data_IF_259395335299
#
_entry.id   IF_259395335299
#
_cell.length_a   1.000
_cell.length_b   1.000
_cell.length_c   1.000
_cell.angle_alpha   90.00
_cell.angle_beta   90.00
_cell.angle_gamma   90.00
#
_symmetry.space_group_name_H-M   'P 1'
#
loop_
_entity.id
_entity.type
_entity.pdbx_description
1 polymer ?
#
# COMPACT_ATOMS: atom_id res chain seq x y z
N UNK A 1 -30.06 -0.38 27.25
CA UNK A 1 -29.19 -1.36 27.26
C UNK A 1 -28.50 -2.26 26.18
N UNK A 2 -27.41 -2.34 25.83
CA UNK A 2 -26.59 -2.74 24.81
C UNK A 2 -26.62 -4.78 25.60
N UNK A 3 -27.52 -5.52 24.54
CA UNK A 3 -27.21 -6.74 24.84
C UNK A 3 -25.73 -7.42 24.71
N UNK A 4 -25.28 -7.13 26.02
CA UNK A 4 -23.53 -7.68 25.52
C UNK A 4 -23.61 -9.02 25.59
N UNK A 5 -24.42 -10.19 24.83
CA UNK A 5 -24.57 -11.32 24.23
C UNK A 5 -24.67 -10.79 22.39
N UNK A 6 -25.03 -9.75 22.21
CA UNK A 6 -25.12 -9.36 20.77
C UNK A 6 -23.46 -8.71 20.41
N UNK A 7 -22.84 -8.38 21.63
CA UNK A 7 -21.27 -7.86 21.37
C UNK A 7 -20.19 -8.92 21.52
N UNK A 8 -20.38 -9.99 21.91
CA UNK A 8 -19.69 -11.15 21.49
C UNK A 8 -19.26 -11.61 20.16
N UNK A 9 -20.63 -11.63 19.67
CA UNK A 9 -21.11 -12.95 18.26
C UNK A 9 -21.18 -11.28 17.73
N UNK A 10 -21.08 -10.34 17.49
CA UNK A 10 -20.84 -9.12 16.16
C UNK A 10 -20.31 -8.27 17.03
N UNK A 11 -18.64 -8.12 16.70
CA UNK A 11 -17.98 -6.63 17.41
C UNK A 11 -17.21 -5.69 16.10
N UNK A 12 -17.35 -4.86 16.24
CA UNK A 12 -16.05 -3.99 15.13
C UNK A 12 -15.55 -3.20 16.47
N UNK A 13 -14.21 -3.35 16.35
CA UNK A 13 -13.44 -2.57 17.01
C UNK A 13 -12.21 -1.97 16.34
N UNK A 14 -11.83 -0.70 16.53
CA UNK A 14 -10.61 0.15 16.10
C UNK A 14 -9.55 0.41 17.17
N UNK A 15 -8.38 -0.11 16.50
CA UNK A 15 -7.39 0.20 17.60
C UNK A 15 -6.01 1.14 16.54
N UNK A 16 -5.75 1.97 17.83
CA UNK A 16 -4.77 2.70 17.80
C UNK A 16 -3.06 2.45 17.81
N UNK A 17 -2.39 1.85 16.54
CA UNK A 17 -1.36 1.48 16.75
C UNK A 17 -0.13 1.89 16.71
N UNK A 18 0.18 2.09 18.24
CA UNK A 18 1.17 2.84 18.46
C UNK A 18 2.95 1.81 19.01
N UNK A 19 2.98 0.58 18.12
CA UNK A 19 3.45 -0.26 18.82
C UNK A 19 3.03 -1.78 18.30
N UNK A 20 3.18 -2.81 19.37
CA UNK A 20 3.22 -4.14 19.24
C UNK A 20 2.36 -4.65 19.82
N UNK A 21 1.04 -5.37 19.45
CA UNK A 21 0.25 -5.89 19.93
C UNK A 21 -0.52 -7.49 19.73
N UNK A 22 -1.26 -8.14 19.73
CA UNK A 22 -1.97 -9.20 19.03
C UNK A 22 -3.64 -8.83 19.15
N UNK A 23 -4.05 -9.47 18.42
CA UNK A 23 -5.48 -9.68 18.06
C UNK A 23 -6.05 -11.67 17.78
N UNK A 24 -6.63 -11.90 18.72
CA UNK A 24 -6.77 -13.54 18.57
C UNK A 24 -8.70 -14.00 18.82
N UNK A 25 -8.59 -14.72 17.78
CA UNK A 25 -10.18 -15.09 17.94
C UNK A 25 -10.90 -15.67 19.57
N UNK A 26 -11.91 -15.78 19.46
CA UNK A 26 -12.39 -15.48 21.00
C UNK A 26 -11.94 -17.23 21.43
N UNK A 27 -11.55 -17.75 22.87
CA UNK A 27 -11.22 -18.46 23.54
C UNK A 27 -9.82 -19.18 23.16
N UNK A 28 -9.07 -18.75 21.88
CA UNK A 28 -7.75 -19.23 21.32
C UNK A 28 -6.84 -19.51 22.72
N UNK A 29 -6.11 -20.81 22.65
CA UNK A 29 -6.22 -21.61 21.56
C UNK A 29 -7.16 -22.91 21.31
N UNK A 30 -8.22 -22.55 22.32
CA UNK A 30 -9.44 -23.61 22.56
C UNK A 30 -10.05 -23.24 21.34
N UNK A 31 -11.17 -23.78 21.18
CA UNK A 31 -12.07 -23.91 19.84
C UNK A 31 -12.83 -22.44 19.97
N UNK A 32 -12.88 -21.66 18.72
CA UNK A 32 -13.53 -20.42 18.42
C UNK A 32 -15.13 -20.91 18.56
N UNK A 33 -16.18 -19.81 19.27
CA UNK A 33 -17.08 -20.07 18.97
C UNK A 33 -17.95 -19.94 17.24
N UNK A 34 -19.25 -20.68 17.42
CA UNK A 34 -20.52 -20.43 16.16
C UNK A 34 -20.82 -18.68 15.49
N UNK A 35 -21.15 -18.37 14.52
CA UNK A 35 -21.78 -17.69 14.84
C UNK A 35 -21.12 -16.04 14.98
N UNK A 36 -19.84 -15.64 14.60
CA UNK A 36 -19.39 -14.53 14.92
C UNK A 36 -19.02 -14.25 13.42
N UNK A 37 -19.23 -12.26 13.90
CA UNK A 37 -18.72 -11.71 13.03
C UNK A 37 -17.92 -10.53 13.60
N UNK A 38 -16.64 -10.69 13.82
CA UNK A 38 -15.45 -9.98 14.70
C UNK A 38 -14.63 -8.95 13.46
N UNK A 39 -14.67 -7.38 13.68
CA UNK A 39 -14.00 -6.71 12.69
C UNK A 39 -13.21 -5.58 13.79
N UNK A 40 -11.80 -5.93 13.35
CA UNK A 40 -11.13 -4.73 13.91
C UNK A 40 -10.23 -4.07 12.80
N UNK A 41 -10.64 -2.69 12.98
CA UNK A 41 -9.68 -1.60 11.85
C UNK A 41 -8.49 -1.43 12.93
N UNK A 42 -7.37 -1.50 12.02
CA UNK A 42 -6.10 -1.11 12.76
C UNK A 42 -5.74 0.15 12.12
N UNK A 43 -5.38 1.07 13.18
CA UNK A 43 -4.79 2.53 12.22
C UNK A 43 -3.83 2.86 13.02
N UNK A 44 -2.08 3.32 12.36
CA UNK A 44 -1.15 3.95 12.53
C UNK A 44 -1.32 5.20 12.36
N UNK A 45 -0.36 5.96 12.83
CA UNK A 45 0.23 7.11 12.73
C UNK A 45 0.23 7.45 10.88
N UNK A 46 0.08 8.67 10.45
CA UNK A 46 0.80 8.98 9.08
C UNK A 46 1.92 8.51 8.43
N UNK A 47 2.14 8.20 7.68
CA UNK A 47 3.57 7.60 6.81
C UNK A 47 4.12 6.51 7.65
N UNK A 48 3.23 5.87 8.48
CA UNK A 48 3.63 4.60 8.98
C UNK A 48 2.94 3.33 8.23
N UNK A 49 2.96 1.70 8.13
CA UNK A 49 2.92 1.16 7.63
C UNK A 49 2.17 -0.10 9.08
N UNK A 50 1.52 -1.20 9.14
CA UNK A 50 1.27 -2.08 9.68
C UNK A 50 1.87 -3.69 9.44
N UNK A 51 2.62 -4.08 10.16
CA UNK A 51 3.13 -5.63 9.68
C UNK A 51 1.91 -6.37 10.53
N UNK A 52 1.36 -7.71 9.83
CA UNK A 52 0.80 -8.48 10.34
C UNK A 52 1.54 -10.15 10.71
N UNK A 53 2.01 -10.46 11.46
CA UNK A 53 1.80 -12.41 11.52
C UNK A 53 1.37 -13.07 12.39
N UNK A 54 0.66 -14.13 11.35
CA UNK A 54 -0.29 -15.21 12.15
C UNK A 54 1.06 -16.34 12.88
N UNK A 55 -0.10 -16.13 14.03
CA UNK A 55 0.61 -17.65 14.56
C UNK A 55 0.73 -19.10 14.28
N UNK A 56 1.65 -19.64 14.62
CA UNK A 56 1.18 -21.36 13.97
C UNK A 56 1.14 -21.95 14.46
N UNK A 57 -0.04 -21.76 15.64
CA UNK A 57 -1.78 -22.66 15.57
C UNK A 57 -2.39 -22.32 15.28
N UNK A 58 -2.18 -21.36 13.97
CA UNK A 58 -4.12 -21.03 12.97
C UNK A 58 -4.45 -22.63 12.53
N UNK A 59 -5.84 -22.49 12.87
CA UNK A 59 -6.44 -23.83 12.45
C UNK A 59 -8.09 -22.73 12.17
N UNK A 60 -8.18 -23.14 11.19
CA UNK A 60 -9.93 -22.69 11.46
C UNK A 60 -10.73 -23.93 10.06
N UNK A 61 -12.05 -24.15 10.10
CA UNK A 61 -13.14 -25.36 9.52
C UNK A 61 -11.88 -25.12 7.70
N UNK A 62 -12.54 -26.68 7.48
CA UNK A 62 -11.42 -26.76 6.19
C UNK A 62 -12.06 -25.90 4.96
N UNK A 63 -11.31 -25.72 3.83
CA UNK A 63 -11.97 -25.27 2.64
C UNK A 63 -13.01 -26.37 1.88
N UNK A 64 -14.04 -25.35 1.50
CA UNK A 64 -15.01 -26.10 0.33
C UNK A 64 -14.68 -26.21 -1.40
N UNK A 65 -14.03 -26.58 -2.23
CA UNK A 65 -13.52 -26.79 -3.33
C UNK A 65 -12.38 -25.46 -3.19
N UNK A 66 -11.19 -25.47 -2.31
CA UNK A 66 -10.32 -24.42 -2.51
C UNK A 66 -10.61 -23.27 -1.76
N UNK A 67 -11.85 -22.83 -1.52
CA UNK A 67 -12.54 -21.89 -1.09
C UNK A 67 -12.86 -22.03 0.56
N UNK A 68 -12.61 -20.25 1.02
CA UNK A 68 -13.09 -20.47 2.58
C UNK A 68 -14.31 -19.89 2.68
N UNK A 69 -15.44 -20.88 2.73
CA UNK A 69 -16.68 -20.39 2.13
C UNK A 69 -17.57 -20.23 3.84
N UNK A 70 -17.07 -21.12 4.99
CA UNK A 70 -17.80 -21.26 6.06
C UNK A 70 -17.32 -20.09 7.33
N UNK A 71 -15.89 -20.51 7.73
CA UNK A 71 -15.16 -20.12 8.61
C UNK A 71 -14.01 -19.45 8.08
N UNK A 72 -13.85 -18.21 8.10
CA UNK A 72 -12.45 -17.30 7.51
C UNK A 72 -11.66 -15.81 8.20
N UNK A 73 -10.76 -16.19 8.20
CA UNK A 73 -10.38 -14.65 8.57
C UNK A 73 -9.72 -13.97 7.06
N UNK A 74 -10.20 -12.80 7.02
CA UNK A 74 -9.95 -12.29 5.90
C UNK A 74 -9.63 -10.49 5.89
N UNK A 75 -8.34 -10.32 5.57
CA UNK A 75 -7.42 -8.95 5.80
C UNK A 75 -7.75 -8.10 4.49
N UNK A 76 -7.86 -6.60 5.10
CA UNK A 76 -7.91 -6.04 3.42
C UNK A 76 -7.51 -4.69 3.86
N UNK A 77 -6.54 -4.24 2.58
CA UNK A 77 -6.08 -2.68 2.72
C UNK A 77 -7.62 -2.14 2.42
N UNK A 78 -7.51 -0.70 3.43
CA UNK A 78 -8.87 0.25 3.26
C UNK A 78 -8.19 0.99 3.18
N UNK A 79 -8.92 2.00 2.23
CA UNK A 79 -8.32 3.55 2.23
C UNK A 79 -9.77 3.99 1.80
N UNK A 80 -9.67 5.51 2.09
CA UNK A 80 -10.69 6.49 1.55
C UNK A 80 -11.84 6.05 0.60
N UNK A 81 -10.89 5.88 -0.12
CA UNK A 81 -11.52 5.50 -1.83
C UNK A 81 -11.80 3.87 -2.50
N UNK A 82 -11.16 3.05 -1.72
CA UNK A 82 -10.73 1.61 -1.82
C UNK A 82 -10.74 0.89 -0.90
N UNK A 83 -11.39 -0.55 -1.13
CA UNK A 83 -10.81 -1.39 -0.41
C UNK A 83 -9.80 -2.59 -1.20
N UNK A 84 -9.03 -3.48 -0.68
CA UNK A 84 -8.20 -4.24 -1.57
C UNK A 84 -8.38 -5.51 -0.52
N UNK A 85 -8.63 -6.50 -1.13
CA UNK A 85 -8.48 -7.83 -0.01
C UNK A 85 -6.84 -8.21 -0.03
N UNK A 86 -6.31 -8.53 0.88
CA UNK A 86 -4.88 -9.10 1.14
C UNK A 86 -5.07 -10.65 0.78
N UNK A 87 -5.91 -11.22 1.27
CA UNK A 87 -6.53 -12.59 1.23
C UNK A 87 -7.55 -13.11 2.42
N UNK A 88 -7.79 -14.32 1.82
CA UNK A 88 -8.84 -15.20 2.83
C UNK A 88 -8.24 -16.72 3.21
N UNK A 89 -8.15 -16.90 4.77
CA UNK A 89 -7.55 -18.04 5.13
C UNK A 89 -8.59 -18.96 6.00
N UNK A 90 -8.86 -19.95 5.79
CA UNK A 90 -8.88 -21.01 6.56
C UNK A 90 -8.35 -22.39 6.60
N UNK A 91 -8.98 -23.29 7.18
CA UNK A 91 -8.44 -24.74 7.32
C UNK A 91 -6.85 -24.27 8.31
N UNK A 92 -6.37 -25.75 8.27
CA UNK A 92 -4.94 -25.76 8.76
C UNK A 92 -3.39 -26.47 8.59
N UNK A 93 -3.90 -26.59 7.39
CA UNK A 93 -2.55 -26.70 6.48
C UNK A 93 -1.35 -26.10 6.57
N UNK A 94 -1.71 -24.91 6.36
CA UNK A 94 -0.54 -23.41 6.01
C UNK A 94 -1.20 -22.40 6.59
N UNK A 95 0.10 -21.72 7.41
CA UNK A 95 -0.16 -20.36 7.93
C UNK A 95 -0.35 -19.36 7.27
N UNK A 96 -1.45 -18.35 7.71
CA UNK A 96 -1.47 -17.16 6.47
C UNK A 96 -0.19 -16.66 6.50
N UNK A 97 0.71 -15.87 4.77
CA UNK A 97 2.28 -15.23 5.00
C UNK A 97 1.70 -13.87 5.95
N UNK A 98 3.20 -13.45 6.11
CA UNK A 98 3.02 -12.10 7.04
C UNK A 98 2.56 -11.11 6.25
N UNK A 99 1.43 -9.92 6.17
CA UNK A 99 1.52 -9.48 5.72
C UNK A 99 1.17 -7.60 5.97
N UNK A 100 2.19 -6.69 5.18
CA UNK A 100 2.46 -5.51 5.46
C UNK A 100 1.49 -4.31 4.89
N UNK A 101 0.49 -4.08 5.37
CA UNK A 101 -0.45 -3.37 4.75
C UNK A 101 0.10 -2.18 3.61
N UNK A 102 -0.71 -1.36 3.21
CA UNK A 102 -0.26 -0.29 2.13
C UNK A 102 -0.22 0.88 2.81
N UNK A 103 -1.69 1.07 3.09
CA UNK A 103 -1.16 2.45 3.94
C UNK A 103 -1.23 2.17 5.86
N UNK A 104 -1.34 3.40 6.27
CA UNK A 104 -1.54 3.38 7.93
C UNK A 104 -2.84 2.73 8.62
N UNK A 105 -3.52 2.00 7.15
CA UNK A 105 -4.97 1.13 7.79
C UNK A 105 -5.06 0.01 7.44
N UNK A 106 -5.23 -1.00 8.15
CA UNK A 106 -5.78 -2.19 7.87
C UNK A 106 -7.12 -2.76 8.41
N UNK A 107 -7.85 -3.32 8.20
CA UNK A 107 -8.97 -4.06 8.51
C UNK A 107 -8.94 -6.06 8.63
N UNK A 108 -8.88 -6.26 9.50
CA UNK A 108 -9.28 -7.79 9.86
C UNK A 108 -10.39 -8.10 9.95
N UNK A 109 -11.48 -9.41 9.06
CA UNK A 109 -12.49 -9.54 9.74
C UNK A 109 -12.51 -11.31 9.54
N UNK A 110 -13.11 -12.17 11.24
CA UNK A 110 -12.84 -12.83 11.16
C UNK A 110 -14.68 -13.60 11.38
N UNK A 111 -14.75 -14.33 10.55
CA UNK A 111 -16.39 -14.86 10.42
C UNK A 111 -16.44 -16.44 10.80
N UNK A 112 -17.18 -16.62 11.50
CA UNK A 112 -17.79 -18.43 11.78
C UNK A 112 -19.23 -18.43 11.20
N UNK A 113 -19.45 -19.16 10.59
CA UNK A 113 -21.26 -20.08 10.12
C UNK A 113 -21.47 -20.79 11.73
N UNK A 114 -23.01 -21.01 11.49
CA UNK A 114 -23.83 -21.48 12.66
C UNK A 114 -23.26 -23.32 12.86
N UNK A 115 -22.36 -23.69 11.91
CA UNK A 115 -21.96 -25.04 12.85
C UNK A 115 -21.11 -24.58 13.33
N UNK A 116 -20.67 -26.03 14.73
CA UNK A 116 -19.40 -25.94 15.75
C UNK A 116 -18.09 -26.88 14.84
N UNK A 117 -17.02 -25.93 15.09
CA UNK A 117 -15.92 -26.80 15.01
C UNK A 117 -14.99 -26.61 15.91
N UNK A 118 -14.24 -27.72 15.91
CA UNK A 118 -13.21 -28.11 17.05
C UNK A 118 -11.95 -27.39 16.57
N UNK A 119 -11.98 -26.28 16.57
CA UNK A 119 -10.78 -25.91 15.64
C UNK A 119 -10.11 -24.33 16.44
N UNK A 120 -8.23 -24.37 16.44
CA UNK A 120 -7.69 -23.42 18.16
C UNK A 120 -8.23 -22.62 17.79
N UNK A 121 -8.68 -21.66 16.01
CA UNK A 121 -8.81 -20.31 16.04
C UNK A 121 -7.51 -19.59 15.08
N UNK A 122 -7.19 -18.41 15.34
CA UNK A 122 -5.87 -17.55 15.32
C UNK A 122 -5.21 -16.59 16.20
N UNK A 123 -4.51 -16.06 16.51
CA UNK A 123 -3.95 -15.00 16.65
C UNK A 123 -2.98 -14.36 15.81
N UNK A 124 -2.92 -12.66 15.65
CA UNK A 124 -2.58 -12.32 14.30
C UNK A 124 -1.60 -11.07 15.28
N UNK A 125 -0.54 -11.13 15.51
CA UNK A 125 0.04 -10.17 16.07
C UNK A 125 0.88 -9.13 14.76
N UNK A 126 1.00 -7.83 15.64
CA UNK A 126 0.71 -6.47 14.84
C UNK A 126 2.11 -5.69 14.96
N UNK A 127 2.91 -5.12 14.39
CA UNK A 127 3.73 -4.17 14.66
C UNK A 127 3.55 -3.04 13.67
N UNK A 128 4.18 -2.06 14.07
CA UNK A 128 4.70 -0.93 13.12
C UNK A 128 6.22 -1.48 12.58
N UNK A 129 5.56 -0.85 11.02
CA UNK A 129 7.12 -0.93 10.38
C UNK A 129 7.17 0.47 9.75
N UNK A 130 8.32 1.00 10.33
CA UNK A 130 8.88 2.43 9.53
C UNK A 130 9.59 2.50 8.06
N UNK A 131 8.36 2.66 7.13
CA UNK A 131 8.91 2.59 5.86
C UNK A 131 10.08 4.12 5.82
N UNK A 132 11.16 3.89 6.48
CA UNK A 132 11.83 5.09 5.90
C UNK A 132 12.89 3.89 4.91
N UNK A 133 11.71 3.68 3.81
CA UNK A 133 12.68 3.74 2.83
C UNK A 133 12.19 5.10 2.05
N UNK A 134 12.06 6.42 2.36
CA UNK A 134 12.83 6.73 1.26
C UNK A 134 13.81 6.32 0.94
N UNK A 135 14.00 5.84 -0.54
CA UNK A 135 15.34 5.47 -1.07
C UNK A 135 16.35 6.45 -0.33
N UNK A 136 17.38 6.16 0.25
CA UNK A 136 18.71 6.76 -0.09
C UNK A 136 18.77 6.31 -1.86
N UNK A 137 18.21 7.19 -2.41
CA UNK A 137 18.57 7.20 -3.95
C UNK A 137 19.75 7.75 -3.48
N UNK A 138 21.07 7.70 -4.01
CA UNK A 138 22.02 8.64 -4.06
C UNK A 138 22.22 10.03 -4.62
N UNK A 139 20.94 10.71 -4.19
CA UNK A 139 21.04 12.05 -4.25
C UNK A 139 20.68 13.05 -3.07
N UNK A 140 21.53 12.87 -2.38
CA UNK A 140 21.29 13.99 -1.58
C UNK A 140 21.89 15.06 -2.27
N UNK A 141 21.08 16.04 -2.19
CA UNK A 141 21.64 17.28 -3.61
C UNK A 141 20.90 18.42 -2.42
N UNK A 142 20.68 18.05 -1.04
CA UNK A 142 20.23 19.17 0.27
C UNK A 142 20.70 19.08 1.53
N UNK A 143 21.84 18.84 1.98
CA UNK A 143 22.25 18.96 3.08
C UNK A 143 23.67 19.65 3.26
N UNK A 144 24.24 20.40 2.42
CA UNK A 144 25.66 20.95 2.85
C UNK A 144 25.54 22.48 3.19
N UNK A 145 24.81 22.70 4.70
CA UNK A 145 25.41 24.03 5.53
C UNK A 145 25.41 23.83 6.95
N UNK A 146 26.54 22.80 7.17
CA UNK A 146 27.37 22.59 8.39
C UNK A 146 28.32 23.80 8.08
N UNK A 147 27.70 24.35 9.54
CA UNK A 147 28.62 25.72 9.79
C UNK A 147 29.57 26.21 9.90
N UNK A 148 30.65 26.49 8.83
CA UNK A 148 32.11 26.50 9.23
C UNK A 148 32.27 28.41 9.04
N UNK A 149 32.61 28.54 10.08
CA UNK A 149 32.85 29.72 10.40
C UNK A 149 33.97 30.48 9.25
N UNK A 150 33.56 31.42 8.56
CA UNK A 150 34.23 32.68 8.16
C UNK A 150 35.55 32.18 7.26
N UNK A 151 34.52 32.84 5.77
CA UNK A 151 35.91 33.44 4.89
C UNK A 151 34.48 34.07 3.93
N UNK A 152 34.39 35.82 3.90
CA UNK A 152 33.54 36.57 3.24
C UNK A 152 33.94 36.49 1.81
N UNK A 153 32.85 36.32 1.06
CA UNK A 153 32.93 35.62 -0.41
C UNK A 153 31.79 36.50 -0.95
N UNK A 154 31.52 37.79 -1.94
CA UNK A 154 30.29 38.40 -2.36
C UNK A 154 29.23 37.46 -2.80
N UNK A 155 28.33 37.24 -2.82
CA UNK A 155 27.04 36.51 -3.23
C UNK A 155 27.00 36.93 -5.02
N UNK A 156 26.72 36.09 -5.83
CA UNK A 156 26.16 36.46 -6.86
C UNK A 156 24.34 36.19 -6.57
N UNK A 157 23.94 37.47 -6.79
CA UNK A 157 22.50 37.63 -7.13
C UNK A 157 21.98 36.34 -7.67
N UNK A 158 21.15 35.41 -7.29
CA UNK A 158 20.89 34.11 -8.54
C UNK A 158 19.29 34.58 -8.58
N UNK A 159 18.55 35.68 -9.36
CA UNK A 159 17.46 35.53 -9.49
C UNK A 159 17.53 34.59 -10.66
N UNK A 160 16.43 33.57 -10.00
CA UNK A 160 15.67 31.81 -10.18
C UNK A 160 14.88 32.88 -11.30
N UNK A 161 14.46 32.47 -12.86
CA UNK A 161 13.77 33.21 -13.91
C UNK A 161 12.29 31.88 -13.09
N UNK A 162 10.90 32.40 -12.61
CA UNK A 162 9.91 31.30 -12.67
C UNK A 162 9.55 30.21 -13.68
N UNK A 163 9.79 29.15 -13.48
CA UNK A 163 9.86 28.30 -13.91
C UNK A 163 7.70 28.23 -14.62
N UNK A 164 8.20 29.09 -15.85
CA UNK A 164 6.45 28.91 -16.19
C UNK A 164 6.71 27.63 -17.16
N UNK A 165 5.22 27.39 -17.59
CA UNK A 165 5.15 26.46 -18.67
C UNK A 165 5.80 27.10 -19.69
N UNK A 166 5.65 27.96 -20.83
CA UNK A 166 6.14 28.89 -21.62
C UNK A 166 7.71 28.90 -21.98
N UNK A 167 7.90 29.21 -20.53
CA UNK A 167 9.66 29.40 -20.59
C UNK A 167 10.15 27.63 -20.69
N UNK A 168 9.14 26.70 -20.66
CA UNK A 168 9.68 25.44 -20.62
C UNK A 168 9.46 24.97 -21.92
N UNK A 169 8.23 25.49 -23.11
CA UNK A 169 8.16 25.39 -23.79
C UNK A 169 9.10 25.99 -25.41
N UNK A 170 9.35 27.06 -24.47
CA UNK A 170 10.36 27.88 -25.56
C UNK A 170 11.56 27.66 -26.02
N UNK A 171 12.19 27.07 -24.50
CA UNK A 171 13.52 25.66 -24.21
C UNK A 171 13.71 24.50 -25.16
N UNK A 172 12.60 23.74 -24.98
CA UNK A 172 12.33 22.88 -25.47
C UNK A 172 12.18 23.18 -27.14
N UNK A 173 11.50 24.21 -27.79
CA UNK A 173 11.46 24.78 -29.15
C UNK A 173 13.12 25.18 -29.76
N UNK A 174 13.99 25.70 -29.08
CA UNK A 174 15.21 26.03 -29.51
C UNK A 174 16.07 24.98 -30.03
N UNK A 175 15.56 23.49 -29.90
CA UNK A 175 16.23 21.70 -30.45
C UNK A 175 15.43 21.50 -31.41
N UNK A 176 16.29 21.96 -32.85
CA UNK A 176 15.41 21.00 -33.89
C UNK A 176 15.17 19.04 -34.15
N UNK A 177 15.82 19.04 -32.94
CA UNK A 177 15.84 17.25 -33.01
C UNK A 177 15.54 16.95 -31.83
N UNK A 178 14.98 15.74 -31.76
CA UNK A 178 14.61 15.03 -30.14
C UNK A 178 16.61 14.51 -29.41
N UNK A 179 17.64 14.54 -30.62
CA UNK A 179 18.63 13.69 -30.30
C UNK A 179 19.35 14.92 -29.37
N UNK A 180 18.95 16.18 -30.15
CA UNK A 180 19.93 17.42 -29.75
C UNK A 180 19.37 17.79 -28.37
N UNK A 181 18.32 17.70 -28.13
CA UNK A 181 17.66 17.94 -26.79
C UNK A 181 17.86 16.63 -25.91
N UNK A 182 17.83 15.48 -25.87
CA UNK A 182 18.52 14.81 -25.46
C UNK A 182 20.09 14.71 -24.88
N UNK A 183 20.70 14.93 -26.00
CA UNK A 183 22.19 15.53 -25.46
C UNK A 183 22.35 17.05 -24.69
N UNK A 184 21.47 17.82 -24.60
CA UNK A 184 21.66 18.87 -24.13
C UNK A 184 21.27 18.74 -22.51
N UNK A 185 20.61 17.76 -22.52
CA UNK A 185 19.62 17.89 -20.82
C UNK A 185 20.29 16.52 -19.68
N UNK A 186 20.42 15.32 -21.07
CA UNK A 186 21.22 14.35 -20.45
C UNK A 186 23.29 13.46 -21.45
N UNK A 187 23.70 14.14 -21.36
CA UNK A 187 24.71 14.07 -22.10
C UNK A 187 25.27 12.54 -21.75
N UNK A 188 24.91 12.09 -20.90
CA UNK A 188 26.00 10.72 -20.54
C UNK A 188 24.80 9.71 -20.24
N UNK A 189 23.76 9.85 -20.93
CA UNK A 189 22.44 8.90 -21.41
C UNK A 189 21.91 8.69 -22.06
N UNK A 190 21.71 10.04 -22.91
CA UNK A 190 20.82 10.18 -24.04
C UNK A 190 21.03 9.15 -25.17
N UNK A 191 22.06 8.47 -25.06
CA UNK A 191 21.86 7.42 -26.32
C UNK A 191 20.76 6.34 -25.77
N UNK A 192 20.66 5.73 -24.84
CA UNK A 192 19.48 4.79 -23.68
C UNK A 192 18.64 5.34 -23.87
N UNK A 193 18.08 6.62 -23.35
CA UNK A 193 16.75 7.53 -23.24
C UNK A 193 16.11 7.05 -25.00
N UNK A 194 16.88 7.38 -25.58
CA UNK A 194 16.77 7.51 -27.03
C UNK A 194 16.47 6.05 -27.70
N UNK A 195 16.97 4.91 -27.32
CA UNK A 195 17.05 3.78 -27.57
C UNK A 195 15.43 3.56 -27.18
N UNK A 196 15.36 3.57 -25.46
CA UNK A 196 13.69 3.55 -25.00
C UNK A 196 12.86 4.41 -25.33
N UNK A 197 13.27 5.43 -26.54
CA UNK A 197 11.90 5.93 -26.90
C UNK A 197 11.11 5.31 -28.03
N UNK A 198 12.52 4.41 -28.86
CA UNK A 198 12.44 3.65 -30.22
C UNK A 198 12.05 2.10 -29.66
N UNK A 199 11.69 1.43 -28.59
CA UNK A 199 11.71 0.06 -27.61
C UNK A 199 9.94 0.28 -27.56
N UNK A 200 9.89 1.29 -26.98
CA UNK A 200 8.18 1.68 -26.59
C UNK A 200 6.71 1.50 -27.25
N UNK A 201 7.57 1.33 -28.73
CA UNK A 201 6.32 1.57 -29.43
C UNK A 201 5.95 0.39 -30.23
N UNK A 202 6.02 -0.29 -29.45
CA UNK A 202 5.39 -2.23 -28.84
C UNK A 202 3.59 -2.00 -28.42
N UNK A 203 3.16 -1.10 -27.73
CA UNK A 203 1.94 -1.27 -26.80
C UNK A 203 0.71 -0.03 -27.40
N UNK A 204 -0.12 -0.28 -28.26
CA UNK A 204 -1.73 0.12 -29.06
C UNK A 204 -1.55 1.48 -28.84
N UNK A 205 -1.36 2.30 -29.41
CA UNK A 205 -1.82 3.37 -29.77
C UNK A 205 -3.52 3.33 -30.70
N UNK A 206 -4.43 3.12 -30.01
CA UNK A 206 -5.71 2.87 -30.90
C UNK A 206 -6.54 4.33 -30.74
N UNK A 207 -6.33 4.84 -32.22
CA UNK A 207 -6.90 6.02 -32.52
C UNK A 207 -8.54 6.34 -32.17
N UNK A 208 -8.67 7.08 -31.58
CA UNK A 208 -10.17 7.88 -31.58
C UNK A 208 -10.98 8.00 -32.72
N UNK A 209 -11.10 7.41 -33.47
CA UNK A 209 -12.30 7.78 -34.77
C UNK A 209 -13.47 8.40 -34.38
N UNK A 210 -13.87 9.46 -34.20
CA UNK A 210 -14.80 9.98 -33.87
C UNK A 210 -15.78 10.12 -35.18
N UNK A 211 -16.86 8.99 -34.99
CA UNK A 211 -18.19 9.35 -35.89
C UNK A 211 -19.16 10.52 -35.66
N UNK A 212 -19.29 11.45 -36.52
CA UNK A 212 -20.39 12.42 -35.98
C UNK A 212 -21.27 11.57 -36.60
N UNK A 213 -22.48 11.39 -35.78
CA UNK A 213 -23.64 11.30 -35.77
C UNK A 213 -25.16 12.12 -36.69
N UNK A 214 -24.79 12.33 -37.91
CA UNK A 214 -25.48 13.51 -38.16
C UNK A 214 -27.37 12.62 -37.81
N UNK A 215 -28.05 13.67 -37.60
CA UNK A 215 -29.11 13.91 -37.26
C UNK A 215 -30.18 13.72 -38.66
N UNK A 216 -30.91 12.45 -38.63
CA UNK A 216 -32.07 12.59 -39.95
C UNK A 216 -33.32 12.17 -39.53
#
# INVERSE_FOLDING_TARGET
ESNHLTDLYRKEETISVAGNGCIHSPRFPSSYPRNLLLTWRLHSPESTRIQLAFDNQFGLEEPENDICRYDFVEVEDVSETSTVIRGRWCGHKEVPPRITSRTNQIKITFKSDDYFVAKPGFKICYSLVDDFQHAASETNWESVTSSVSGVSYPSPSVTDPTLTAEALDQTIAAFDTVEDLLKHFNPDSWQEDLENLYTDSGHHYRGRSYHDRKSK
#
